data_IF_521722592361
#
_entry.id   IF_521722592361
#
_cell.length_a   1.000
_cell.length_b   1.000
_cell.length_c   1.000
_cell.angle_alpha   90.00
_cell.angle_beta   90.00
_cell.angle_gamma   90.00
#
_symmetry.space_group_name_H-M   'P 1'
#
loop_
_entity.id
_entity.type
_entity.pdbx_description
1 polymer ?
#
# COMPACT_ATOMS: atom_id res chain seq x y z
N UNK A 1 4.69 12.44 15.14
CA UNK A 1 3.15 11.89 15.02
C UNK A 1 3.54 10.90 13.98
N UNK A 2 2.82 9.77 14.34
CA UNK A 2 3.29 8.16 13.18
C UNK A 2 1.54 7.80 13.20
N UNK A 3 1.44 7.01 11.92
CA UNK A 3 -0.33 7.01 11.47
C UNK A 3 0.32 5.45 10.98
N UNK A 4 -0.67 4.55 10.95
CA UNK A 4 -0.84 3.53 10.90
C UNK A 4 -1.81 3.04 9.41
N UNK A 5 -1.70 2.89 8.59
CA UNK A 5 -2.70 2.27 7.25
C UNK A 5 -2.71 1.13 7.05
N UNK A 6 -4.27 0.72 7.10
CA UNK A 6 -3.93 -0.40 6.94
C UNK A 6 -5.50 -1.00 5.62
N UNK A 7 -4.41 -2.06 4.51
CA UNK A 7 -5.33 -1.98 3.25
C UNK A 7 -5.72 -3.66 3.27
N UNK A 8 -6.44 -4.28 3.71
CA UNK A 8 -6.57 -5.90 3.54
C UNK A 8 -7.11 -6.01 1.95
N UNK A 9 -7.96 -5.67 1.37
CA UNK A 9 -8.73 -5.70 0.24
C UNK A 9 -7.72 -5.85 -1.46
N UNK A 10 -6.51 -5.22 -0.92
CA UNK A 10 -5.27 -4.71 -2.46
C UNK A 10 -4.30 -4.00 -1.60
N UNK A 11 -2.80 -4.53 -2.56
CA UNK A 11 -1.80 -3.89 -2.48
C UNK A 11 -1.74 -2.55 -2.96
N UNK A 12 -1.57 -1.13 -2.30
CA UNK A 12 -1.32 -0.30 -2.59
C UNK A 12 -0.17 0.27 -3.10
N UNK A 13 0.67 -1.05 -3.10
CA UNK A 13 2.09 -0.56 -4.10
C UNK A 13 1.70 -1.20 -5.74
N UNK A 14 1.12 -1.63 -6.11
CA UNK A 14 0.25 -2.20 -7.26
C UNK A 14 -0.05 -1.03 -7.99
N UNK A 15 0.54 -1.26 -9.52
CA UNK A 15 0.39 -0.31 -10.33
C UNK A 15 -1.05 -0.35 -10.92
N UNK A 16 -1.17 1.10 -10.22
CA UNK A 16 -2.86 1.61 -10.68
C UNK A 16 -3.55 1.27 -11.98
N UNK A 17 -4.36 0.50 -12.43
CA UNK A 17 -5.43 0.07 -13.52
C UNK A 17 -4.72 -1.45 -13.55
N UNK A 18 -4.20 -1.95 -12.96
CA UNK A 18 -3.91 -3.80 -12.43
C UNK A 18 -5.33 -4.24 -12.15
N UNK A 19 -5.42 -5.55 -12.20
CA UNK A 19 -6.82 -6.65 -12.16
C UNK A 19 -7.33 -6.24 -11.19
N UNK A 20 -6.12 -6.01 -9.82
CA UNK A 20 -6.44 -5.51 -8.04
C UNK A 20 -6.51 -4.33 -7.49
N UNK A 21 -5.92 -3.22 -8.98
CA UNK A 21 -5.39 -2.01 -8.11
C UNK A 21 -6.46 -0.84 -8.62
N UNK A 22 -7.79 -1.43 -7.88
CA UNK A 22 -8.89 -0.49 -7.24
C UNK A 22 -8.60 1.43 -7.26
N UNK A 23 -9.64 1.71 -6.75
CA UNK A 23 -9.46 3.17 -6.56
C UNK A 23 -9.12 3.45 -5.05
N UNK A 24 -9.71 2.31 -4.29
CA UNK A 24 -8.97 2.37 -2.74
C UNK A 24 -7.33 2.49 -2.76
N UNK A 25 -6.84 1.53 -3.45
CA UNK A 25 -5.11 1.71 -3.97
C UNK A 25 -4.95 2.85 -3.74
N UNK A 26 -5.71 3.30 -4.65
CA UNK A 26 -4.77 5.44 -5.43
C UNK A 26 -5.14 5.70 -3.83
N UNK A 27 -7.03 5.31 -2.69
CA UNK A 27 -7.01 6.56 -2.36
C UNK A 27 -5.79 6.27 -1.35
N UNK A 28 -4.95 5.56 -0.59
CA UNK A 28 -4.42 4.91 0.69
C UNK A 28 -2.98 5.46 -0.47
N UNK A 29 -2.67 5.58 -0.81
CA UNK A 29 -1.40 6.41 -2.03
C UNK A 29 -1.46 7.85 -1.68
N UNK A 30 -2.50 8.48 -2.13
CA UNK A 30 -2.61 9.69 -2.37
C UNK A 30 -2.42 10.44 -0.38
N UNK A 31 -2.95 9.85 0.34
CA UNK A 31 -3.14 10.20 1.80
C UNK A 31 -1.88 9.84 2.26
N UNK A 32 -1.50 8.48 2.11
CA UNK A 32 -0.11 8.53 2.79
C UNK A 32 0.84 9.46 1.82
N UNK A 33 1.34 9.62 1.20
CA UNK A 33 2.49 10.86 0.32
C UNK A 33 1.88 12.38 0.82
N UNK A 34 0.42 12.69 0.92
CA UNK A 34 0.45 14.00 1.69
C UNK A 34 0.06 13.90 3.10
N UNK A 35 0.77 12.77 4.18
CA UNK A 35 0.77 12.82 5.03
C UNK A 35 2.37 12.86 5.27
N UNK A 36 3.20 12.36 4.57
CA UNK A 36 4.47 12.14 4.60
C UNK A 36 5.20 13.91 3.59
N UNK A 37 4.39 14.41 2.94
CA UNK A 37 5.16 15.60 2.35
C UNK A 37 4.57 16.60 3.76
N UNK A 38 3.78 16.64 4.26
CA UNK A 38 3.72 17.36 6.06
C UNK A 38 4.86 16.88 7.36
N UNK A 39 5.59 15.65 6.72
CA UNK A 39 6.82 15.55 7.79
C UNK A 39 6.10 14.10 9.24
N UNK A 40 4.80 13.38 8.52
CA UNK A 40 4.06 12.33 9.33
C UNK A 40 4.60 10.87 8.77
N UNK A 41 5.22 10.79 9.78
CA UNK A 41 5.55 8.85 9.02
C UNK A 41 4.44 8.31 9.45
N UNK A 42 4.86 7.25 7.89
CA UNK A 42 3.45 6.58 7.36
C UNK A 42 3.73 5.07 7.45
N UNK A 43 3.17 4.00 8.32
CA UNK A 43 3.41 2.89 8.15
C UNK A 43 2.04 2.34 7.08
N UNK A 44 2.20 1.51 5.72
CA UNK A 44 0.91 1.03 5.27
C UNK A 44 1.34 -0.62 5.15
N UNK A 45 0.18 -1.27 6.31
CA UNK A 45 0.30 -2.86 6.54
C UNK A 45 -0.99 -2.90 5.57
N UNK A 46 0.05 -4.08 4.71
CA UNK A 46 -1.23 -4.74 3.71
C UNK A 46 -0.60 -6.23 3.55
N UNK A 47 -1.11 -6.85 3.00
CA UNK A 47 -1.89 -8.62 2.93
C UNK A 47 -0.71 -8.92 1.96
N UNK A 48 0.47 -9.43 2.47
CA UNK A 48 1.21 -10.96 1.41
C UNK A 48 0.20 -11.10 0.36
N UNK A 49 0.49 -10.62 -1.27
CA UNK A 49 -0.15 -11.17 -2.37
C UNK A 49 0.87 -11.43 -3.11
N UNK A 50 0.66 -12.73 -3.84
CA UNK A 50 2.02 -13.64 -4.63
C UNK A 50 2.38 -12.81 -5.42
N UNK A 51 3.69 -12.10 -5.44
CA UNK A 51 5.16 -10.88 -5.78
C UNK A 51 5.05 -10.88 -7.28
N UNK A 52 4.71 -11.13 -7.96
CA UNK A 52 4.67 -11.39 -9.67
C UNK A 52 4.50 -9.99 -9.64
N UNK A 53 3.69 -9.28 -9.34
CA UNK A 53 3.57 -8.30 -9.97
C UNK A 53 4.59 -6.38 -9.64
N UNK A 54 4.55 -6.05 -10.55
CA UNK A 54 5.50 -4.78 -10.77
C UNK A 54 5.35 -3.49 -9.42
N UNK A 55 6.17 -3.09 -8.63
CA UNK A 55 5.94 -2.21 -7.56
C UNK A 55 6.17 -1.01 -8.13
N UNK A 56 5.25 0.16 -8.18
CA UNK A 56 5.67 1.26 -8.80
C UNK A 56 6.79 1.79 -7.75
N UNK A 57 7.79 2.93 -8.81
CA UNK A 57 9.05 3.55 -8.02
C UNK A 57 8.69 4.21 -6.80
N UNK A 58 7.56 5.18 -7.07
CA UNK A 58 7.22 6.14 -6.37
C UNK A 58 6.64 5.39 -5.02
N UNK A 59 6.40 4.40 -4.81
CA UNK A 59 6.21 3.82 -3.82
C UNK A 59 7.30 3.25 -2.72
N UNK A 60 8.35 3.40 -3.30
CA UNK A 60 9.01 2.59 -2.81
C UNK A 60 9.85 3.62 -1.79
N UNK A 61 9.45 4.74 -1.61
CA UNK A 61 9.75 5.46 -0.25
C UNK A 61 9.04 5.52 1.13
N UNK A 62 7.96 4.24 0.78
CA UNK A 62 6.62 4.35 1.99
C UNK A 62 7.03 3.13 2.43
N UNK A 63 7.02 2.78 3.73
CA UNK A 63 7.22 1.71 4.38
C UNK A 63 6.15 0.70 4.31
N UNK A 64 6.08 0.08 3.52
CA UNK A 64 4.85 -0.68 3.27
C UNK A 64 5.47 -2.00 3.90
N UNK A 65 4.50 -2.71 4.82
CA UNK A 65 4.70 -3.96 5.97
C UNK A 65 3.22 -4.72 5.00
N UNK A 66 3.86 -5.91 4.81
CA UNK A 66 3.68 -7.12 4.26
C UNK A 66 3.66 -7.74 5.30
N UNK A 67 1.89 -8.37 5.75
CA UNK A 67 1.80 -9.05 6.36
C UNK A 67 0.87 -10.79 5.77
N UNK A 68 1.30 -11.68 6.18
CA UNK A 68 1.15 -12.85 6.16
C UNK A 68 0.08 -13.09 6.78
N UNK A 69 -1.25 -13.04 6.21
CA UNK A 69 -2.46 -13.57 6.62
C UNK A 69 -2.91 -14.73 5.85
N UNK A 70 -2.16 -15.73 5.46
CA UNK A 70 -2.49 -17.38 5.38
C UNK A 70 -3.25 -17.18 4.01
N UNK A 71 -3.80 -18.23 3.66
CA UNK A 71 -3.68 -18.46 2.18
C UNK A 71 -5.27 -17.89 1.96
N UNK A 72 -5.48 -17.39 0.74
CA UNK A 72 -7.18 -17.01 0.66
C UNK A 72 -8.19 -18.06 0.25
N UNK A 73 -8.43 -18.75 1.28
CA UNK A 73 -9.38 -19.63 0.81
C UNK A 73 -10.88 -19.09 0.27
#
# INVERSE_FOLDING_TARGET
VKVALISVHGDPALQAGGKDAGGMNIYIREVAQRLKSEGIEVDIFTREHNRQEELEDEFKVLNIIYINAGDPS
#
